data_IF_628668157057
#
_entry.id   IF_628668157057
#
_cell.length_a   1.000
_cell.length_b   1.000
_cell.length_c   1.000
_cell.angle_alpha   90.00
_cell.angle_beta   90.00
_cell.angle_gamma   90.00
#
_symmetry.space_group_name_H-M   'P 1'
#
loop_
_entity.id
_entity.type
_entity.pdbx_description
1 polymer ?
#
# COMPACT_ATOMS: atom_id res chain seq x y z
N UNK A 1 8.19 12.22 -19.16
CA UNK A 1 8.69 10.98 -18.23
C UNK A 1 7.13 10.87 -17.76
N UNK A 2 6.75 9.72 -17.93
CA UNK A 2 5.35 9.68 -17.37
C UNK A 2 5.61 8.25 -15.77
N UNK A 3 5.63 9.39 -14.69
CA UNK A 3 5.37 8.62 -13.11
C UNK A 3 4.75 7.82 -12.92
N UNK A 4 5.08 6.85 -12.62
CA UNK A 4 4.10 5.89 -11.19
C UNK A 4 4.84 6.04 -10.06
N UNK A 5 4.15 6.44 -8.81
CA UNK A 5 4.81 6.52 -7.85
C UNK A 5 4.01 5.36 -6.50
N UNK A 6 5.24 4.40 -5.98
CA UNK A 6 4.61 3.82 -5.28
C UNK A 6 4.74 3.82 -3.92
N UNK A 7 3.79 4.36 -2.97
CA UNK A 7 4.06 5.02 -1.24
C UNK A 7 3.48 4.20 -0.43
N UNK A 8 4.38 4.08 0.65
CA UNK A 8 3.69 2.85 1.58
C UNK A 8 4.97 2.89 2.24
N UNK A 9 4.85 1.02 2.79
CA UNK A 9 6.02 0.72 4.27
C UNK A 9 6.86 0.17 3.28
N UNK A 10 6.52 -0.89 4.30
CA UNK A 10 8.29 -2.24 3.73
C UNK A 10 7.51 -3.13 3.04
N UNK A 11 5.96 -3.16 3.00
CA UNK A 11 5.41 -4.29 2.12
C UNK A 11 5.84 -3.68 0.64
N UNK A 12 5.40 -2.25 0.46
CA UNK A 12 5.68 -1.19 -0.79
C UNK A 12 6.97 -1.52 -1.10
N UNK A 13 7.78 -1.32 -0.23
CA UNK A 13 9.34 -1.28 -0.40
C UNK A 13 9.66 -2.93 -1.30
N UNK A 14 8.63 -3.48 -1.13
CA UNK A 14 9.16 -5.15 -1.12
C UNK A 14 10.44 -5.76 -0.48
N UNK A 15 9.58 -5.75 0.54
CA UNK A 15 10.79 -6.56 1.95
C UNK A 15 11.14 -7.88 1.59
N UNK A 16 12.20 -8.25 1.12
CA UNK A 16 12.18 -9.85 0.75
C UNK A 16 13.00 -10.55 2.03
N UNK A 17 13.25 -11.43 2.38
CA UNK A 17 13.87 -11.78 3.95
C UNK A 17 15.13 -10.61 4.74
N UNK A 18 13.78 -9.83 5.05
CA UNK A 18 14.52 -8.36 5.63
C UNK A 18 14.82 -7.46 4.64
N UNK A 19 14.95 -7.88 3.76
CA UNK A 19 15.78 -6.25 3.20
C UNK A 19 14.83 -6.11 1.42
N UNK A 20 14.79 -4.62 1.49
CA UNK A 20 14.09 -4.15 0.23
C UNK A 20 14.19 -4.56 -0.97
N UNK A 21 13.31 -5.10 -1.82
CA UNK A 21 13.84 -5.59 -3.34
C UNK A 21 12.81 -4.95 -4.56
N UNK A 22 13.75 -4.84 -5.19
CA UNK A 22 12.89 -4.09 -6.71
C UNK A 22 11.57 -5.05 -7.52
N UNK A 23 11.40 -6.17 -6.76
CA UNK A 23 10.64 -7.41 -7.25
C UNK A 23 9.06 -6.72 -7.50
N UNK A 24 8.72 -5.70 -6.66
CA UNK A 24 7.16 -5.13 -6.89
C UNK A 24 7.11 -4.40 -8.11
N UNK A 25 8.10 -3.47 -7.59
CA UNK A 25 8.09 -2.10 -8.88
C UNK A 25 8.72 -2.69 -10.04
N UNK A 26 9.24 -3.76 -10.05
CA UNK A 26 9.84 -4.35 -11.34
C UNK A 26 8.35 -5.13 -11.96
N UNK A 27 7.76 -6.08 -11.10
CA UNK A 27 6.53 -6.16 -11.97
C UNK A 27 5.67 -5.75 -12.53
N UNK A 28 5.55 -4.40 -11.67
CA UNK A 28 4.63 -3.23 -12.54
C UNK A 28 5.17 -2.44 -13.65
N UNK A 29 6.49 -2.24 -13.23
CA UNK A 29 7.32 -1.60 -14.55
C UNK A 29 7.20 -2.58 -15.84
N UNK A 30 7.38 -4.10 -15.69
CA UNK A 30 7.39 -4.75 -16.92
C UNK A 30 6.09 -5.02 -17.52
N UNK A 31 4.95 -4.51 -16.97
CA UNK A 31 3.44 -4.72 -17.05
C UNK A 31 3.14 -3.27 -17.67
N UNK A 32 3.73 -2.16 -17.79
CA UNK A 32 3.31 -1.28 -17.72
C UNK A 32 4.15 -0.37 -18.79
N UNK A 33 5.44 -0.78 -19.12
CA UNK A 33 6.30 -0.70 -20.33
C UNK A 33 6.53 0.46 -20.38
N UNK A 34 5.98 1.73 -20.86
CA UNK A 34 6.44 2.85 -21.30
C UNK A 34 6.66 4.07 -19.58
N UNK A 35 5.73 3.83 -18.29
CA UNK A 35 6.10 4.57 -17.20
C UNK A 35 7.26 4.02 -15.91
N UNK A 36 7.90 5.12 -16.26
CA UNK A 36 8.47 4.89 -14.74
C UNK A 36 7.92 4.62 -13.59
N UNK A 37 8.57 3.64 -12.69
CA UNK A 37 7.96 2.75 -11.71
C UNK A 37 8.62 3.71 -10.45
N UNK A 38 8.47 4.43 -9.58
CA UNK A 38 9.47 5.02 -8.73
C UNK A 38 8.87 4.45 -7.18
N UNK A 39 9.72 3.97 -6.70
CA UNK A 39 9.35 2.96 -5.31
C UNK A 39 9.84 4.26 -4.48
N UNK A 40 8.88 4.26 -3.26
CA UNK A 40 9.01 4.84 -2.16
C UNK A 40 8.14 4.63 -1.13
N UNK A 41 8.43 3.02 -0.77
CA UNK A 41 7.99 2.25 0.25
C UNK A 41 8.97 2.47 1.37
N UNK A 42 9.08 3.02 2.54
CA UNK A 42 9.69 3.28 3.79
C UNK A 42 9.66 2.14 4.58
N UNK A 43 10.58 1.03 5.19
CA UNK A 43 10.39 0.39 6.28
C UNK A 43 9.79 1.10 7.72
N UNK A 44 8.95 0.23 7.64
CA UNK A 44 8.37 0.88 9.50
C UNK A 44 7.42 1.91 9.09
N UNK A 45 7.23 2.22 8.02
CA UNK A 45 6.37 3.89 8.11
C UNK A 45 5.22 3.47 8.43
N UNK A 46 4.48 4.54 8.91
CA UNK A 46 3.23 4.81 9.24
C UNK A 46 2.60 5.82 8.13
N UNK A 47 1.29 5.89 7.57
CA UNK A 47 0.49 7.06 7.13
C UNK A 47 1.16 8.40 7.65
N UNK A 48 0.68 8.90 9.23
CA UNK A 48 1.06 9.78 9.96
C UNK A 48 2.57 10.48 9.75
N UNK A 49 3.92 9.46 9.47
CA UNK A 49 5.00 9.79 9.63
C UNK A 49 5.45 10.17 8.16
N UNK A 50 5.17 9.36 7.00
CA UNK A 50 5.31 9.33 5.92
C UNK A 50 5.14 10.78 5.23
N UNK A 51 4.27 11.46 5.28
CA UNK A 51 3.46 12.76 5.52
C UNK A 51 5.11 13.77 5.26
N UNK A 52 5.43 13.91 6.51
CA UNK A 52 7.10 14.33 6.50
C UNK A 52 7.85 14.40 4.94
N UNK A 53 7.77 13.18 4.57
CA UNK A 53 8.19 12.72 2.66
C UNK A 53 7.60 12.94 1.70
N UNK A 54 6.40 13.26 1.70
CA UNK A 54 5.22 13.70 1.00
C UNK A 54 5.85 14.27 0.02
N UNK A 55 6.32 15.74 0.37
CA UNK A 55 6.99 16.80 -1.04
C UNK A 55 7.79 16.01 -1.39
N UNK A 56 8.69 15.23 -1.14
CA UNK A 56 10.19 15.39 -1.18
C UNK A 56 9.89 14.08 -2.01
N UNK A 57 9.26 12.95 -1.85
CA UNK A 57 9.32 11.49 -2.30
C UNK A 57 8.38 11.30 -3.67
N UNK A 58 6.84 11.85 -3.65
CA UNK A 58 5.81 11.77 -4.16
C UNK A 58 5.66 13.12 -4.90
N UNK A 59 5.22 14.45 -4.73
CA UNK A 59 5.15 15.74 -5.22
C UNK A 59 6.25 16.32 -6.23
N UNK A 60 7.15 16.07 -5.84
CA UNK A 60 7.96 16.52 -6.73
C UNK A 60 8.61 16.24 -8.15
N UNK A 61 7.90 14.22 -7.90
CA UNK A 61 8.25 13.81 -9.02
C UNK A 61 6.67 13.81 -10.21
N UNK A 62 6.00 14.89 -9.74
CA UNK A 62 5.21 14.91 -10.57
C UNK A 62 4.67 13.82 -11.30
N UNK A 63 3.92 13.26 -10.30
CA UNK A 63 2.96 11.65 -10.91
C UNK A 63 1.77 11.75 -11.29
N UNK A 64 1.50 11.08 -12.23
CA UNK A 64 0.28 10.75 -13.26
C UNK A 64 -0.38 10.00 -11.84
N UNK A 65 0.48 9.13 -11.61
CA UNK A 65 -0.68 8.29 -10.52
C UNK A 65 0.30 7.61 -9.02
N UNK A 66 -0.19 7.68 -8.27
CA UNK A 66 0.17 7.82 -6.83
C UNK A 66 -1.10 6.53 -6.47
N UNK A 67 0.03 5.15 -5.83
CA UNK A 67 -0.55 3.77 -5.26
C UNK A 67 -0.07 4.37 -3.68
N UNK A 68 -0.87 4.34 -3.15
CA UNK A 68 -0.80 5.12 -1.56
C UNK A 68 -1.35 3.50 -1.01
N UNK A 69 -0.31 2.97 -0.33
CA UNK A 69 -0.24 1.48 0.55
C UNK A 69 0.25 1.46 1.97
N UNK A 70 -0.82 1.76 2.87
CA UNK A 70 -0.23 1.81 4.65
C UNK A 70 -1.42 1.15 5.19
N UNK A 71 -0.84 0.81 6.63
CA UNK A 71 -2.01 0.47 7.26
C UNK A 71 -1.47 -0.62 8.28
N UNK A 72 -0.76 -1.61 7.98
CA UNK A 72 0.05 -2.39 8.69
C UNK A 72 1.09 -1.56 10.10
N UNK A 73 1.71 -0.67 9.49
CA UNK A 73 2.07 -0.33 10.70
C UNK A 73 1.64 0.59 11.63
N UNK A 74 0.70 1.17 10.84
CA UNK A 74 -0.35 1.93 11.78
C UNK A 74 -1.53 1.00 12.68
N UNK A 75 -1.51 -0.21 12.49
CA UNK A 75 -2.48 -0.67 13.14
C UNK A 75 -1.62 -1.01 14.13
N UNK A 76 -0.03 -1.74 14.25
CA UNK A 76 0.73 -2.51 14.62
C UNK A 76 1.19 -1.45 15.89
N UNK A 77 1.04 -0.03 16.10
CA UNK A 77 1.40 1.28 16.94
C UNK A 77 0.06 1.50 17.47
N UNK A 78 0.28 1.58 19.28
CA UNK A 78 -0.42 1.74 20.25
C UNK A 78 -1.11 3.29 20.33
N UNK A 79 -0.18 4.12 19.42
CA UNK A 79 -0.56 5.32 19.54
C UNK A 79 -1.33 6.09 18.21
N UNK A 80 -1.29 5.00 17.18
CA UNK A 80 -2.17 5.27 15.62
C UNK A 80 -3.77 5.07 15.94
N UNK A 81 -5.04 5.45 16.09
CA UNK A 81 -5.91 5.39 15.97
C UNK A 81 -6.53 4.95 14.79
N UNK A 82 -7.31 4.07 14.43
CA UNK A 82 -7.82 4.20 13.20
C UNK A 82 -8.85 5.66 12.47
N UNK A 83 -8.33 6.80 13.42
CA UNK A 83 -9.29 8.22 12.98
C UNK A 83 -7.91 8.64 12.47
N UNK A 84 -6.52 8.32 13.50
CA UNK A 84 -5.55 9.28 13.34
C UNK A 84 -4.85 8.86 11.44
N UNK A 85 -5.16 7.49 11.05
CA UNK A 85 -4.91 7.08 10.07
C UNK A 85 -5.51 7.64 8.76
N UNK A 86 -7.22 7.78 9.14
CA UNK A 86 -7.82 8.30 8.51
C UNK A 86 -7.74 9.73 8.19
N UNK A 87 -7.53 10.34 8.82
CA UNK A 87 -6.53 11.74 8.85
C UNK A 87 -5.24 11.76 7.94
N UNK A 88 -4.77 11.43 8.33
CA UNK A 88 -3.19 10.97 7.56
C UNK A 88 -3.50 10.84 5.63
N UNK A 89 -4.34 9.76 5.71
CA UNK A 89 -4.46 9.38 4.13
C UNK A 89 -5.75 10.65 3.70
N UNK A 90 -6.21 11.03 3.75
CA UNK A 90 -7.50 12.15 3.30
C UNK A 90 -6.20 12.86 3.35
N UNK A 91 -5.08 13.85 4.16
CA UNK A 91 -4.43 14.67 4.16
C UNK A 91 -3.56 14.16 2.64
N UNK A 92 -2.74 13.28 2.67
CA UNK A 92 -2.39 12.42 1.29
C UNK A 92 -3.20 13.23 0.16
N UNK A 93 -4.25 12.43 0.18
CA UNK A 93 -4.93 12.73 -0.93
C UNK A 93 -5.52 14.04 -1.67
N UNK A 94 -5.59 15.06 -0.32
CA UNK A 94 -5.90 16.74 -0.78
C UNK A 94 -4.67 17.27 -1.42
N UNK A 95 -3.17 16.69 -1.00
CA UNK A 95 -1.87 17.41 -1.57
C UNK A 95 -1.59 16.55 -2.12
N UNK A 96 -1.92 15.35 -2.97
CA UNK A 96 -1.76 14.66 -4.10
C UNK A 96 -2.41 15.25 -5.74
N UNK A 97 -3.85 15.30 -4.74
CA UNK A 97 -5.16 15.43 -5.77
C UNK A 97 -5.72 13.77 -6.09
N UNK A 98 -6.87 13.83 -5.40
CA UNK A 98 -7.91 12.34 -5.65
C UNK A 98 -7.62 11.64 -6.90
N UNK A 99 -7.19 13.00 -8.31
CA UNK A 99 -7.88 12.04 -9.76
C UNK A 99 -6.15 11.25 -9.81
N UNK A 100 -5.26 11.60 -8.90
CA UNK A 100 -3.99 10.71 -9.09
C UNK A 100 -3.91 9.76 -7.99
N UNK A 101 -4.66 9.10 -7.42
CA UNK A 101 -4.41 8.53 -6.07
C UNK A 101 -5.02 7.12 -6.95
N UNK A 102 -4.69 5.82 -6.39
CA UNK A 102 -5.46 4.69 -6.30
C UNK A 102 -4.44 3.88 -4.99
N UNK A 103 -5.77 3.58 -3.86
CA UNK A 103 -5.63 2.86 -2.93
C UNK A 103 -5.56 1.55 -2.58
N UNK A 104 -4.67 1.07 -1.64
CA UNK A 104 -4.78 -0.50 -1.35
C UNK A 104 -4.62 -0.41 0.38
N UNK A 105 -6.05 -1.46 0.69
CA UNK A 105 -6.00 -1.79 2.08
C UNK A 105 -4.69 -2.60 2.76
N UNK A 106 -4.56 -2.53 3.76
CA UNK A 106 -3.67 -3.34 4.61
C UNK A 106 -4.24 -4.58 4.02
N UNK A 107 -3.40 -5.82 4.29
CA UNK A 107 -3.62 -7.75 3.78
C UNK A 107 -4.03 -7.84 5.12
N UNK A 108 -3.14 -9.37 5.41
CA UNK A 108 -2.79 -10.13 6.42
C UNK A 108 -1.31 -10.26 6.92
N UNK A 109 -1.67 -10.27 8.25
CA UNK A 109 -0.62 -11.26 9.04
C UNK A 109 -1.08 -12.67 9.37
N UNK A 110 0.21 -13.25 9.74
CA UNK A 110 -0.11 -14.83 10.44
C UNK A 110 -0.67 -14.76 11.72
N UNK A 111 -0.94 -15.87 11.85
CA UNK A 111 -1.19 -16.33 14.00
C UNK A 111 -0.31 -15.79 14.72
N UNK A 112 0.66 -16.28 13.78
CA UNK A 112 2.15 -15.99 15.05
C UNK A 112 2.28 -15.03 15.15
N UNK A 113 2.10 -13.77 13.92
CA UNK A 113 2.75 -12.41 13.64
C UNK A 113 1.48 -11.90 14.91
N UNK A 114 0.28 -12.25 14.71
CA UNK A 114 -0.98 -11.66 15.97
C UNK A 114 -0.66 -11.73 17.17
N UNK A 115 -0.40 -12.87 17.50
CA UNK A 115 0.40 -13.16 19.30
C UNK A 115 1.15 -12.47 19.58
N UNK A 116 2.23 -12.45 18.53
CA UNK A 116 3.72 -11.46 18.82
C UNK A 116 2.98 -10.25 18.87
N UNK A 117 2.47 -9.41 17.96
CA UNK A 117 1.86 -8.21 18.01
C UNK A 117 0.16 -8.23 18.11
N UNK A 118 -0.34 -8.56 18.90
CA UNK A 118 -2.19 -8.21 19.28
C UNK A 118 -2.90 -7.31 18.68
N UNK A 119 -2.04 -6.53 18.22
CA UNK A 119 -3.00 -5.03 17.85
C UNK A 119 -3.03 -5.54 16.09
N UNK A 120 -2.65 -6.39 15.62
CA UNK A 120 -2.89 -7.03 13.96
C UNK A 120 -4.16 -7.28 14.10
N UNK A 121 -4.74 -8.35 15.56
CA UNK A 121 -6.27 -8.58 15.08
C UNK A 121 -7.52 -7.15 14.60
N UNK A 122 -7.08 -6.08 15.03
CA UNK A 122 -7.41 -5.05 14.23
C UNK A 122 -7.36 -4.42 13.62
N UNK A 123 -6.74 -5.20 12.71
CA UNK A 123 -6.58 -5.01 11.34
C UNK A 123 -8.07 -4.36 10.36
N UNK A 124 -9.15 -5.13 10.71
CA UNK A 124 -9.86 -5.04 9.56
C UNK A 124 -10.02 -3.34 10.11
N UNK A 125 -9.94 -2.74 11.47
CA UNK A 125 -10.93 -0.94 11.07
C UNK A 125 -9.75 -0.60 10.49
N UNK A 126 -8.82 -0.85 10.02
CA UNK A 126 -8.30 0.35 8.75
C UNK A 126 -8.19 -0.32 7.55
N UNK A 127 -8.56 -1.50 7.29
CA UNK A 127 -9.08 -1.70 6.01
C UNK A 127 -10.23 -0.89 5.60
N UNK A 128 -11.41 -0.54 6.88
CA UNK A 128 -12.49 -0.06 6.84
C UNK A 128 -12.22 1.06 6.27
N UNK A 129 -11.36 1.81 6.79
CA UNK A 129 -11.09 3.41 6.93
C UNK A 129 -10.23 3.44 5.24
N UNK A 130 -9.50 2.39 5.02
CA UNK A 130 -8.92 3.06 3.46
C UNK A 130 -10.45 2.49 2.39
N UNK A 131 -11.19 1.83 2.73
CA UNK A 131 -12.56 1.62 1.63
C UNK A 131 -13.21 2.33 2.00
N UNK A 132 -13.65 3.21 3.20
CA UNK A 132 -14.50 4.47 3.54
C UNK A 132 -13.72 5.88 2.82
N UNK A 133 -12.73 5.65 2.80
CA UNK A 133 -11.57 7.24 2.06
C UNK A 133 -12.06 7.00 0.72
N UNK A 134 -11.72 5.54 -0.01
CA UNK A 134 -11.84 5.35 -1.12
C UNK A 134 -13.04 5.87 -1.47
N UNK A 135 -13.99 5.12 -0.82
CA UNK A 135 -15.12 5.32 -1.39
C UNK A 135 -16.13 7.13 -1.65
N UNK A 136 -15.79 7.70 -0.46
CA UNK A 136 -15.68 9.18 -0.39
C UNK A 136 -15.01 10.22 -1.16
N UNK A 137 -14.01 9.83 -1.15
CA UNK A 137 -13.59 10.07 -2.52
C UNK A 137 -13.66 9.95 -4.11
N UNK A 138 -14.28 8.47 -4.47
CA UNK A 138 -14.37 8.06 -5.15
C UNK A 138 -13.02 7.28 -6.37
N UNK A 139 -12.37 7.23 -5.46
CA UNK A 139 -10.79 6.85 -5.47
C UNK A 139 -10.72 5.24 -5.59
N UNK A 140 -10.13 4.89 -7.12
CA UNK A 140 -9.86 3.33 -7.38
C UNK A 140 -9.23 2.76 -6.17
N UNK A 141 -10.24 1.59 -5.25
CA UNK A 141 -9.53 0.96 -4.23
C UNK A 141 -9.53 -0.19 -4.37
N UNK A 142 -7.95 -0.91 -4.32
CA UNK A 142 -8.38 -2.54 -3.80
C UNK A 142 -8.44 -3.15 -2.48
N UNK A 143 -9.78 -4.30 -2.59
CA UNK A 143 -9.32 -4.60 -1.00
C UNK A 143 -8.61 -5.47 -0.96
N UNK A 144 -7.46 -5.18 -0.35
CA UNK A 144 -6.22 -6.39 -0.85
C UNK A 144 -6.20 -7.37 0.01
N UNK A 145 -6.65 -6.84 1.51
CA UNK A 145 -7.37 -8.11 3.13
C UNK A 145 -8.25 -9.30 2.09
N UNK A 146 -9.25 -8.73 1.36
CA UNK A 146 -10.32 -9.59 1.08
C UNK A 146 -9.79 -10.70 0.04
N UNK A 147 -9.12 -9.76 -1.08
CA UNK A 147 -7.87 -10.93 -2.06
C UNK A 147 -7.24 -11.86 -1.47
N UNK A 148 -6.47 -11.66 -0.33
CA UNK A 148 -5.79 -12.26 0.53
C UNK A 148 -6.44 -13.62 1.35
N UNK A 149 -7.38 -12.82 1.90
CA UNK A 149 -8.61 -14.25 2.60
C UNK A 149 -9.05 -15.08 1.87
N UNK A 150 -8.70 -15.40 0.40
CA UNK A 150 -9.21 -16.67 -0.55
C UNK A 150 -7.71 -17.50 -0.85
N UNK A 151 -6.64 -17.14 -0.15
CA UNK A 151 -5.94 -18.01 0.07
C UNK A 151 -4.97 -18.34 1.58
N UNK A 152 -4.42 -19.47 1.71
CA UNK A 152 -3.45 -20.09 2.50
C UNK A 152 -2.38 -19.00 3.01
N UNK A 153 -2.33 -18.57 4.22
CA UNK A 153 -1.60 -16.98 4.71
C UNK A 153 0.05 -18.14 4.38
N UNK A 154 0.39 -18.69 4.43
CA UNK A 154 1.72 -19.37 4.74
C UNK A 154 2.15 -19.74 2.61
N UNK A 155 1.40 -19.53 2.14
CA UNK A 155 1.63 -18.91 0.48
C UNK A 155 1.61 -17.77 0.15
N UNK A 156 1.17 -16.31 0.81
CA UNK A 156 1.00 -15.45 1.13
C UNK A 156 2.35 -14.67 1.23
N UNK A 157 2.93 -14.87 2.54
CA UNK A 157 3.03 -14.44 3.83
C UNK A 157 4.71 -15.50 3.73
N UNK A 158 5.69 -14.13 4.31
CA UNK A 158 7.01 -14.85 4.52
C UNK A 158 7.16 -15.35 6.35
N UNK A 159 7.97 -15.96 6.39
CA UNK A 159 8.17 -16.84 7.77
C UNK A 159 8.13 -15.97 8.80
N UNK A 160 8.07 -14.90 8.34
CA UNK A 160 7.83 -13.43 9.53
C UNK A 160 6.55 -13.61 9.74
N UNK A 161 5.84 -14.08 9.48
CA UNK A 161 3.90 -13.44 8.86
C UNK A 161 3.51 -12.46 8.77
N UNK A 162 4.28 -10.84 8.16
CA UNK A 162 3.89 -10.32 7.89
C UNK A 162 4.27 -9.99 6.25
N UNK A 163 5.60 -9.59 5.97
CA UNK A 163 6.12 -9.35 4.61
C UNK A 163 5.84 -10.83 3.71
N UNK A 164 5.57 -10.24 2.53
CA UNK A 164 4.33 -10.85 1.32
C UNK A 164 5.69 -11.53 0.42
N UNK A 165 5.33 -12.99 0.48
CA UNK A 165 6.00 -13.96 -0.92
C UNK A 165 6.04 -13.33 -1.83
N UNK A 166 7.20 -13.75 -2.70
CA UNK A 166 7.02 -13.41 -4.56
C UNK A 166 5.88 -13.92 -5.04
N UNK A 167 4.71 -14.31 -4.67
CA UNK A 167 3.39 -15.05 -5.22
C UNK A 167 2.48 -14.01 -4.94
N UNK A 168 2.16 -13.57 -3.48
CA UNK A 168 1.60 -12.35 -2.68
C UNK A 168 2.11 -11.23 -3.59
N UNK A 169 3.40 -10.82 -4.21
CA UNK A 169 3.28 -9.60 -4.86
C UNK A 169 3.05 -9.80 -6.44
N UNK A 170 3.37 -11.22 -7.01
CA UNK A 170 2.50 -11.46 -8.03
C UNK A 170 1.06 -11.43 -8.45
N UNK A 171 0.33 -11.61 -7.36
CA UNK A 171 -0.96 -11.60 -6.83
C UNK A 171 -1.50 -9.77 -6.66
N UNK A 172 -0.72 -9.61 -5.52
CA UNK A 172 -1.30 -8.27 -5.44
C UNK A 172 -0.65 -7.22 -7.47
N UNK A 173 0.30 -7.72 -7.97
CA UNK A 173 0.42 -6.94 -9.04
C UNK A 173 -0.95 -6.86 -10.49
N UNK A 174 -1.30 -8.10 -10.16
CA UNK A 174 -2.54 -8.12 -10.78
C UNK A 174 -3.39 -7.89 -10.88
N UNK A 175 -4.20 -7.67 -9.18
CA UNK A 175 -5.19 -6.98 -8.64
C UNK A 175 -4.90 -5.22 -9.35
N UNK A 176 -3.72 -4.91 -8.93
CA UNK A 176 -3.20 -3.57 -8.96
C UNK A 176 -3.34 -3.14 -10.29
N UNK A 177 -2.77 -3.53 -11.38
CA UNK A 177 -2.54 -3.31 -12.46
C UNK A 177 -3.51 -2.69 -13.36
N UNK A 178 -4.98 -3.09 -13.01
CA UNK A 178 -6.50 -2.62 -13.65
C UNK A 178 -6.90 -1.49 -13.28
N UNK A 179 -6.39 -1.46 -11.71
CA UNK A 179 -6.83 0.22 -10.69
C UNK A 179 -5.87 1.28 -11.58
N UNK A 180 -4.75 0.99 -11.80
CA UNK A 180 -3.72 2.11 -11.87
C UNK A 180 -4.22 2.52 -13.68
N UNK A 181 -4.17 1.17 -14.23
CA UNK A 181 -4.95 1.76 -15.80
C UNK A 181 -5.75 2.51 -15.92
N UNK A 182 -7.23 2.30 -14.97
CA UNK A 182 -8.08 3.26 -15.05
C UNK A 182 -7.89 4.39 -14.44
N UNK A 183 -7.17 4.75 -13.65
CA UNK A 183 -6.88 6.27 -12.91
C UNK A 183 -5.88 6.84 -14.77
N UNK A 184 -5.03 6.11 -14.91
CA UNK A 184 -3.95 6.72 -15.80
C UNK A 184 -4.90 7.43 -17.60
N UNK A 185 -6.23 6.38 -17.48
CA UNK A 185 -7.14 7.07 -18.15
C UNK A 185 -8.23 7.84 -18.24
N UNK A 186 -8.07 8.22 -16.73
CA UNK A 186 -8.82 9.61 -16.02
C UNK A 186 -7.93 11.21 -16.19
N UNK A 187 -6.85 11.71 -16.49
CA UNK A 187 -5.57 11.93 -16.85
C UNK A 187 -5.20 11.93 -18.27
#
# INVERSE_FOLDING_TARGET
MHNIVLFGDSITAGVINGFPSPLFSRMIRDALGTYEIINRGGIGDQARTALTRLQIDVLSANPQVVVIFFGTNDCADPNTSPKDFQTALQTMIDKIGRQRCVLVTPGITSRDAQQATPLFATMNQYVQVVLKVGQANKIPTLNWQQVCQQYSSDKLLQADGIHYSKDAYRLLTNHLLPLIKTQLNRN
#
